data_IF_298675391786
#
_entry.id   IF_298675391786
#
_cell.length_a   1.000
_cell.length_b   1.000
_cell.length_c   1.000
_cell.angle_alpha   90.00
_cell.angle_beta   90.00
_cell.angle_gamma   90.00
#
_symmetry.space_group_name_H-M   'P 1'
#
loop_
_entity.id
_entity.type
_entity.pdbx_description
1 polymer ?
#
# COMPACT_ATOMS: atom_id res chain seq x y z
N UNK A 1 27.24 -22.02 -12.22
CA UNK A 1 27.83 -21.04 -11.45
C UNK A 1 26.27 -20.31 -12.53
N UNK A 2 25.56 -19.82 -11.74
CA UNK A 2 23.85 -18.95 -12.64
C UNK A 2 23.84 -17.99 -11.54
N UNK A 3 23.74 -16.98 -12.05
CA UNK A 3 23.41 -15.70 -11.95
C UNK A 3 23.26 -15.03 -10.76
N UNK A 4 24.02 -14.31 -9.97
CA UNK A 4 22.97 -13.75 -8.77
C UNK A 4 22.86 -12.10 -8.61
N UNK A 5 21.64 -12.51 -9.96
CA UNK A 5 21.20 -11.54 -10.66
C UNK A 5 19.92 -11.14 -9.61
N UNK A 6 19.43 -11.48 -8.76
CA UNK A 6 18.07 -11.42 -7.65
C UNK A 6 18.24 -10.51 -6.49
N UNK A 7 19.29 -9.87 -6.17
CA UNK A 7 19.61 -9.16 -5.37
C UNK A 7 18.98 -7.47 -4.92
N UNK A 8 18.96 -7.02 -6.12
CA UNK A 8 18.15 -5.31 -6.37
C UNK A 8 16.68 -5.55 -6.39
N UNK A 9 16.37 -6.35 -7.01
CA UNK A 9 14.98 -6.98 -6.97
C UNK A 9 13.98 -7.10 -5.83
N UNK A 10 14.21 -7.47 -4.60
CA UNK A 10 13.36 -7.72 -3.50
C UNK A 10 13.95 -6.13 -2.52
N UNK A 11 15.08 -5.68 -2.85
CA UNK A 11 15.38 -4.00 -2.26
C UNK A 11 13.97 -2.97 -2.52
N UNK A 12 13.46 -3.33 -3.97
CA UNK A 12 13.28 -2.68 -4.90
C UNK A 12 11.41 -3.00 -4.34
N UNK A 13 10.68 -4.12 -4.41
CA UNK A 13 9.64 -4.31 -3.96
C UNK A 13 9.69 -3.99 -2.11
N UNK A 14 10.54 -3.96 -1.25
CA UNK A 14 10.52 -3.54 0.19
C UNK A 14 10.25 -2.09 -0.25
N UNK A 15 11.08 -1.30 -0.98
CA UNK A 15 10.95 -0.28 -1.64
C UNK A 15 9.74 0.34 -2.04
N UNK A 16 9.11 -0.36 -2.73
CA UNK A 16 7.66 -0.41 -3.71
C UNK A 16 6.77 -0.26 -2.99
N UNK A 17 6.70 -1.22 -1.50
CA UNK A 17 5.70 -1.63 -0.47
C UNK A 17 5.48 0.09 0.34
N UNK A 18 6.91 0.61 0.92
CA UNK A 18 6.85 1.09 1.64
C UNK A 18 6.20 2.43 0.92
N UNK A 19 6.74 3.00 -0.05
CA UNK A 19 6.57 3.61 -1.12
C UNK A 19 4.73 4.14 -1.18
N UNK A 20 4.08 2.88 -1.86
CA UNK A 20 2.50 2.74 -2.18
C UNK A 20 1.68 3.25 -0.83
N UNK A 21 2.30 2.14 0.19
CA UNK A 21 1.93 2.82 1.63
C UNK A 21 1.95 4.27 2.08
N UNK A 22 2.95 4.93 1.65
CA UNK A 22 3.12 6.03 2.01
C UNK A 22 2.29 7.25 1.14
N UNK A 23 2.12 6.97 0.14
CA UNK A 23 1.66 7.59 -0.75
C UNK A 23 -0.40 7.76 -0.71
N UNK A 24 -0.38 6.50 -0.13
CA UNK A 24 -1.81 6.88 0.04
C UNK A 24 -2.32 7.73 1.35
N UNK A 25 -0.94 7.85 2.30
CA UNK A 25 -1.55 8.85 3.33
C UNK A 25 -1.38 10.26 2.98
N UNK A 26 -0.35 10.40 1.90
CA UNK A 26 0.03 11.88 0.87
C UNK A 26 -1.27 12.20 0.34
N UNK A 27 -1.51 11.04 -0.64
CA UNK A 27 -3.10 11.45 -0.90
C UNK A 27 -4.18 11.78 -0.47
N UNK A 28 -4.46 10.54 0.45
CA UNK A 28 -5.88 10.64 1.51
C UNK A 28 -6.00 12.29 1.94
N UNK A 29 -4.78 12.75 2.32
CA UNK A 29 -4.93 13.92 3.35
C UNK A 29 -4.56 15.33 2.66
N UNK A 30 -3.90 15.06 1.10
CA UNK A 30 -3.97 16.25 0.12
C UNK A 30 -5.41 16.55 -0.46
N UNK A 31 -6.31 14.95 -0.63
CA UNK A 31 -7.83 14.97 -1.07
C UNK A 31 -8.80 15.54 0.01
N UNK A 32 -7.98 15.67 1.17
CA UNK A 32 -9.02 16.16 2.30
C UNK A 32 -8.88 17.72 2.41
N UNK A 33 -7.30 18.12 2.42
CA UNK A 33 -7.07 19.76 2.83
C UNK A 33 -7.75 20.31 1.03
N UNK A 34 -7.72 20.00 -0.10
CA UNK A 34 -8.44 20.36 -1.23
C UNK A 34 -9.83 20.22 -1.33
N UNK A 35 -10.61 18.92 -0.62
CA UNK A 35 -11.91 18.96 -0.11
C UNK A 35 -12.63 20.01 0.61
N UNK A 36 -11.72 20.49 1.78
CA UNK A 36 -12.46 21.12 2.78
C UNK A 36 -12.55 23.04 1.82
N UNK A 37 -11.19 22.92 1.25
CA UNK A 37 -11.11 24.17 0.71
C UNK A 37 -11.62 24.89 -0.31
N UNK A 38 -12.43 23.53 -1.87
CA UNK A 38 -13.41 23.54 -2.56
C UNK A 38 -14.94 23.80 -1.77
N UNK A 39 -15.25 23.40 -0.61
CA UNK A 39 -16.34 23.45 -0.20
C UNK A 39 -17.50 22.21 -1.04
N UNK A 40 -16.91 21.24 -1.58
CA UNK A 40 -17.00 20.28 -2.42
C UNK A 40 -18.09 19.27 -1.32
N UNK A 41 -19.32 19.02 -1.94
CA UNK A 41 -20.36 17.99 -0.93
C UNK A 41 -19.85 16.84 -0.78
N UNK A 42 -20.60 16.57 0.54
CA UNK A 42 -20.01 15.86 1.35
C UNK A 42 -19.92 14.60 0.73
N UNK A 43 -21.02 14.25 -0.10
CA UNK A 43 -20.93 12.90 -1.10
C UNK A 43 -19.84 12.91 -2.05
N UNK A 44 -19.62 13.60 -2.73
CA UNK A 44 -18.43 13.44 -3.90
C UNK A 44 -16.82 13.40 -3.15
N UNK A 45 -17.10 14.43 -2.05
CA UNK A 45 -15.67 14.23 -1.56
C UNK A 45 -15.19 12.73 -0.95
N UNK A 46 -16.68 12.46 -0.23
CA UNK A 46 -16.39 10.94 0.52
C UNK A 46 -16.54 10.14 -0.57
N UNK A 47 -17.01 9.96 -1.64
CA UNK A 47 -17.01 9.13 -2.82
C UNK A 47 -15.42 9.58 -3.68
N UNK A 48 -14.86 10.32 -3.63
CA UNK A 48 -13.12 10.66 -4.22
C UNK A 48 -12.60 10.06 -3.20
N UNK A 49 -12.55 10.27 -1.46
CA UNK A 49 -11.51 9.59 -0.68
C UNK A 49 -11.82 7.83 -0.90
N UNK A 50 -13.16 7.66 -1.00
CA UNK A 50 -13.31 6.25 -1.16
C UNK A 50 -12.42 5.51 -2.10
N UNK A 51 -12.57 6.29 -3.41
CA UNK A 51 -12.01 5.30 -4.93
C UNK A 51 -10.36 5.51 -4.84
N UNK A 52 -9.99 6.60 -4.23
CA UNK A 52 -8.63 6.94 -3.64
C UNK A 52 -8.07 5.72 -3.04
N UNK A 53 -8.92 5.34 -1.97
CA UNK A 53 -8.31 4.40 -0.87
C UNK A 53 -8.11 2.71 -1.52
N UNK A 54 -9.56 2.95 -2.55
CA UNK A 54 -9.73 1.56 -3.19
C UNK A 54 -8.57 1.25 -4.08
N UNK A 55 -8.35 2.23 -4.82
CA UNK A 55 -6.89 1.89 -5.61
C UNK A 55 -5.75 1.56 -5.30
N UNK A 56 -5.49 2.45 -3.99
CA UNK A 56 -4.12 2.19 -3.56
C UNK A 56 -4.13 0.66 -2.77
N UNK A 57 -5.54 0.28 -2.23
CA UNK A 57 -5.71 -1.15 -1.82
C UNK A 57 -5.60 -2.19 -2.57
N UNK A 58 -6.19 -2.06 -3.94
CA UNK A 58 -5.87 -2.94 -4.81
C UNK A 58 -4.27 -2.78 -5.10
N UNK A 59 -3.61 -1.88 -5.22
CA UNK A 59 -2.71 -2.10 -5.57
C UNK A 59 -1.72 -2.42 -4.57
N UNK A 60 -1.57 -2.43 -3.63
CA UNK A 60 -1.21 -2.87 -2.09
C UNK A 60 -1.38 -4.73 -2.33
N UNK A 61 -2.74 -5.03 -2.58
CA UNK A 61 -3.16 -6.20 -2.66
C UNK A 61 -2.59 -6.62 -4.09
N UNK A 62 -2.21 -6.53 -4.69
CA UNK A 62 -1.73 -6.79 -6.31
C UNK A 62 0.02 -7.44 -6.16
N UNK A 63 0.21 -6.22 -5.27
CA UNK A 63 2.04 -6.35 -4.86
C UNK A 63 1.91 -7.38 -3.69
N UNK A 64 1.15 -8.02 -2.80
CA UNK A 64 1.01 -8.88 -1.73
C UNK A 64 1.12 -10.70 -2.82
N UNK A 65 0.27 -10.40 -3.60
CA UNK A 65 0.03 -11.55 -4.39
C UNK A 65 1.10 -11.81 -5.21
N UNK A 66 1.70 -10.95 -5.74
CA UNK A 66 3.11 -10.78 -6.53
C UNK A 66 3.70 -11.22 -5.41
N UNK A 67 4.46 -10.65 -4.54
CA UNK A 67 5.59 -11.17 -3.70
C UNK A 67 5.04 -12.49 -3.27
N UNK A 68 4.11 -13.44 -2.99
CA UNK A 68 3.75 -14.20 -2.99
C UNK A 68 3.79 -15.64 -3.94
N UNK A 69 3.64 -14.88 -5.31
CA UNK A 69 4.24 -16.06 -5.90
C UNK A 69 6.02 -15.77 -5.90
N UNK A 70 6.71 -15.46 -5.65
CA UNK A 70 8.64 -15.41 -5.70
C UNK A 70 8.54 -16.12 -4.45
N UNK A 71 7.61 -16.46 -3.36
CA UNK A 71 7.95 -17.40 -2.64
C UNK A 71 8.36 -18.91 -2.19
N UNK A 72 8.39 -19.71 -3.20
CA UNK A 72 8.69 -21.06 -3.59
C UNK A 72 10.17 -21.43 -3.46
N UNK A 73 10.58 -21.35 -2.34
CA UNK A 73 12.34 -21.63 -2.20
C UNK A 73 12.02 -22.41 -0.50
N UNK A 74 13.91 -22.71 0.13
CA UNK A 74 13.62 -23.27 0.87
C UNK A 74 14.30 -22.21 1.44
N UNK A 75 13.86 -21.82 3.19
CA UNK A 75 14.16 -21.25 3.91
C UNK A 75 15.90 -20.98 4.35
N UNK A 76 16.42 -21.46 4.00
CA UNK A 76 18.06 -21.66 4.51
C UNK A 76 18.64 -20.55 3.32
N UNK A 77 18.54 -19.72 2.15
CA UNK A 77 18.99 -18.76 1.53
C UNK A 77 18.69 -17.28 2.03
N UNK A 78 19.59 -16.60 2.36
CA UNK A 78 19.37 -15.73 2.46
C UNK A 78 18.43 -14.27 1.46
N UNK A 79 18.31 -14.48 0.30
CA UNK A 79 17.55 -14.42 -0.63
C UNK A 79 15.89 -14.59 -0.31
N UNK A 80 15.27 -15.68 0.14
CA UNK A 80 14.64 -16.27 1.06
C UNK A 80 14.08 -15.45 2.10
N UNK A 81 14.92 -14.68 2.96
CA UNK A 81 14.52 -14.34 3.78
C UNK A 81 13.90 -12.62 3.88
N UNK A 82 14.70 -12.45 2.58
CA UNK A 82 14.35 -10.97 1.88
C UNK A 82 13.12 -10.90 1.63
N UNK A 83 12.82 -11.80 0.53
CA UNK A 83 11.34 -11.90 -0.18
C UNK A 83 10.13 -12.00 1.32
N UNK A 84 10.73 -12.79 2.08
CA UNK A 84 10.00 -13.23 3.57
C UNK A 84 9.45 -11.82 4.08
N UNK A 85 10.62 -10.94 3.89
CA UNK A 85 10.43 -9.75 4.30
C UNK A 85 9.32 -8.40 3.63
N UNK A 86 9.89 -8.87 2.41
CA UNK A 86 9.39 -8.13 1.15
C UNK A 86 7.64 -8.31 1.00
N UNK A 87 7.18 -9.18 1.73
CA UNK A 87 5.98 -10.04 1.48
C UNK A 87 5.17 -9.66 2.96
N UNK A 88 5.48 -10.00 4.43
CA UNK A 88 4.95 -9.56 5.00
C UNK A 88 4.69 -8.09 5.85
N UNK A 89 6.07 -7.32 4.76
CA UNK A 89 5.88 -5.85 4.88
C UNK A 89 4.45 -5.37 4.18
N UNK A 90 4.05 -6.17 2.79
CA UNK A 90 3.45 -5.58 1.90
C UNK A 90 1.98 -5.95 2.68
N UNK A 91 2.28 -7.09 3.10
CA UNK A 91 0.44 -7.15 4.29
C UNK A 91 0.45 -6.59 5.22
N UNK A 92 1.64 -6.19 5.95
CA UNK A 92 1.23 -5.05 7.20
C UNK A 92 0.86 -3.72 6.69
N UNK A 93 1.46 -3.59 5.11
CA UNK A 93 0.87 -2.21 4.67
C UNK A 93 -0.44 -2.06 3.98
N UNK A 94 -0.83 -3.24 4.18
CA UNK A 94 -2.05 -3.53 3.11
C UNK A 94 -3.31 -3.70 4.45
N UNK A 95 -2.97 -4.33 5.59
CA UNK A 95 -3.82 -4.29 6.66
C UNK A 95 -3.96 -3.29 7.28
N UNK A 96 -2.63 -2.36 7.68
CA UNK A 96 -3.02 -0.60 7.77
C UNK A 96 -3.30 -0.16 7.17
N UNK A 97 -3.71 -0.15 5.76
CA UNK A 97 -4.55 0.82 4.61
C UNK A 97 -5.87 0.35 4.89
N UNK A 98 -6.20 -1.13 5.21
CA UNK A 98 -7.61 -1.23 4.97
C UNK A 98 -8.22 -0.39 6.61
N UNK A 99 -7.64 -0.75 7.63
CA UNK A 99 -7.72 -0.20 8.56
C UNK A 99 -7.93 1.33 8.45
N UNK A 100 -6.60 2.30 7.71
CA UNK A 100 -6.92 3.81 7.89
C UNK A 100 -8.29 3.98 7.08
N UNK A 101 -8.27 3.52 6.19
CA UNK A 101 -9.63 3.53 5.18
C UNK A 101 -10.83 3.33 5.81
N UNK A 102 -10.93 2.29 6.54
CA UNK A 102 -12.32 1.66 7.34
C UNK A 102 -12.51 3.03 8.39
N UNK A 103 -11.61 4.01 8.63
CA UNK A 103 -12.34 5.22 9.37
C UNK A 103 -12.49 6.23 8.69
N UNK A 104 -12.01 6.48 7.81
CA UNK A 104 -12.78 7.40 6.60
C UNK A 104 -14.78 7.04 6.53
N UNK A 105 -14.93 6.36 6.50
CA UNK A 105 -16.37 5.85 6.73
C UNK A 105 -17.01 6.58 8.07
N UNK A 106 -16.35 6.43 9.04
CA UNK A 106 -16.45 7.23 10.09
C UNK A 106 -16.63 8.46 10.56
N UNK A 107 -15.81 9.38 9.91
CA UNK A 107 -15.62 10.29 10.46
C UNK A 107 -15.66 11.77 9.43
N UNK A 108 -16.13 12.91 9.84
CA UNK A 108 -16.50 13.99 8.74
C UNK A 108 -15.49 14.18 8.36
N UNK A 109 -15.28 14.66 6.95
CA UNK A 109 -13.93 15.16 6.23
C UNK A 109 -13.73 16.52 6.47
N UNK A 110 -14.93 17.57 6.97
CA UNK A 110 -14.44 18.43 7.61
C UNK A 110 -14.94 19.25 8.40
N UNK A 111 -14.48 19.11 9.84
CA UNK A 111 -14.46 20.03 10.87
C UNK A 111 -13.81 21.21 11.48
#
# INVERSE_FOLDING_TARGET
>A
MTDRREHPASLLLILAGWALWASAFVTMYAAQAVGCAMDVAIASHRAMMLAIWTLHLAALFALVIYCRKWMTGTASDPLQFTCRIAFWSALAATITTAWTGSMVSFVTPCV
#
